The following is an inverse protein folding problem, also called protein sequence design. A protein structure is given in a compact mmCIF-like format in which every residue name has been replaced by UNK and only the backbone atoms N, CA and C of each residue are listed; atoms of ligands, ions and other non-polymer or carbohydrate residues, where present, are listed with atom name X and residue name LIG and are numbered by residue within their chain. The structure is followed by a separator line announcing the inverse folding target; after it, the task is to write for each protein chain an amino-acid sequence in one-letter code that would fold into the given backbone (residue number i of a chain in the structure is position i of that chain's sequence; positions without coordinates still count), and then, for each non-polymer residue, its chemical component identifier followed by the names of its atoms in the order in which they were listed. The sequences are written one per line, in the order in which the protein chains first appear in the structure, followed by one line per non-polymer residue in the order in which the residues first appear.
data_IF_478000059122
#
_entry.id   IF_478000059122
#
_cell.length_a   1.000
_cell.length_b   1.000
_cell.length_c   1.000
_cell.angle_alpha   90.00
_cell.angle_beta   90.00
_cell.angle_gamma   90.00
#
_symmetry.space_group_name_H-M   'P 1'
#
loop_
_entity.id
_entity.type
_entity.pdbx_description
1 polymer ?
#
# COMPACT_ATOMS: atom_id res chain seq x y z
N UNK A 1 4.79 5.55 -65.72
CA UNK A 1 4.31 4.21 -64.29
C UNK A 1 4.37 5.09 -63.15
N UNK A 2 3.62 5.82 -62.42
CA UNK A 2 3.93 6.29 -61.10
C UNK A 2 3.80 5.26 -60.13
N UNK A 3 4.64 4.65 -59.14
CA UNK A 3 4.81 4.38 -57.99
C UNK A 3 3.99 5.30 -57.04
N UNK A 4 2.82 4.56 -56.07
CA UNK A 4 2.47 5.26 -55.31
C UNK A 4 2.83 4.84 -54.10
N UNK A 5 4.02 5.08 -53.07
CA UNK A 5 4.15 4.17 -52.13
C UNK A 5 3.32 4.91 -50.59
N UNK A 6 2.51 3.84 -50.48
CA UNK A 6 1.59 4.06 -49.25
C UNK A 6 2.28 3.81 -48.04
N UNK A 7 2.27 4.89 -47.23
CA UNK A 7 2.89 5.06 -46.19
C UNK A 7 1.53 4.51 -44.58
N UNK A 8 2.14 3.09 -44.03
CA UNK A 8 1.12 2.25 -43.68
C UNK A 8 1.60 3.71 -41.94
N UNK A 9 0.91 4.92 -42.05
CA UNK A 9 0.62 4.75 -40.47
C UNK A 9 0.46 3.78 -39.57
N UNK A 10 1.64 3.69 -38.80
CA UNK A 10 1.20 2.86 -37.33
C UNK A 10 1.01 3.61 -36.08
N UNK A 11 -0.52 3.69 -36.11
CA UNK A 11 -1.20 4.03 -35.32
C UNK A 11 -0.93 3.36 -33.65
N UNK A 12 0.07 3.67 -33.46
CA UNK A 12 0.55 3.28 -31.62
C UNK A 12 -1.08 3.45 -30.76
N UNK A 13 -1.67 2.66 -30.77
CA UNK A 13 -2.67 2.41 -29.77
C UNK A 13 -2.32 2.45 -28.92
N UNK A 14 -2.14 3.82 -28.24
CA UNK A 14 -2.06 4.24 -25.85
C UNK A 14 -3.38 3.29 -25.81
N UNK A 15 -2.85 1.86 -25.59
CA UNK A 15 -3.25 1.54 -24.77
C UNK A 15 -4.14 2.02 -23.00
N UNK A 16 -4.90 2.01 -23.08
CA UNK A 16 -5.73 2.87 -21.77
C UNK A 16 -5.59 1.37 -20.82
N UNK A 17 -4.47 1.09 -20.26
CA UNK A 17 -4.01 0.21 -19.36
C UNK A 17 -4.95 0.17 -17.92
N UNK A 18 -6.50 0.11 -17.74
CA UNK A 18 -6.73 -0.28 -16.91
C UNK A 18 -6.20 -1.27 -15.90
N UNK A 19 -6.23 -1.52 -14.78
CA UNK A 19 -6.18 -2.79 -14.15
C UNK A 19 -6.52 -3.84 -14.19
N UNK A 20 -6.37 -5.00 -14.57
CA UNK A 20 -6.51 -6.16 -14.14
C UNK A 20 -7.92 -6.70 -13.17
N UNK A 21 -8.87 -7.48 -13.76
CA UNK A 21 -10.11 -8.13 -12.80
C UNK A 21 -9.25 -8.17 -11.64
N UNK A 22 -10.38 -7.64 -10.24
CA UNK A 22 -9.88 -7.88 -9.05
C UNK A 22 -8.51 -7.01 -8.51
N UNK A 23 -8.00 -5.81 -9.25
CA UNK A 23 -7.53 -4.64 -9.30
C UNK A 23 -8.22 -3.55 -8.96
N UNK A 24 -8.15 -2.19 -8.40
CA UNK A 24 -9.01 -0.97 -8.83
C UNK A 24 -7.37 0.07 -8.49
N UNK A 25 -7.44 1.21 -9.86
CA UNK A 25 -6.89 2.06 -10.22
C UNK A 25 -7.13 2.95 -9.31
N UNK A 26 -5.91 3.43 -8.33
CA UNK A 26 -5.82 4.56 -7.44
C UNK A 26 -5.14 5.65 -8.26
N UNK A 27 -5.24 6.72 -8.02
CA UNK A 27 -4.09 7.42 -8.42
C UNK A 27 -3.06 7.24 -9.62
N UNK A 28 -3.46 6.16 -10.89
CA UNK A 28 -3.01 5.28 -11.94
C UNK A 28 -2.22 4.33 -11.22
N UNK A 29 -2.24 3.88 -10.07
CA UNK A 29 -1.61 2.32 -9.68
C UNK A 29 -2.78 1.60 -9.25
N UNK A 30 -1.83 0.46 -9.83
CA UNK A 30 -3.16 -0.91 -9.58
C UNK A 30 -2.85 -1.52 -8.25
N UNK A 31 -3.96 -1.25 -7.34
CA UNK A 31 -4.06 -1.61 -6.37
C UNK A 31 -4.93 -2.91 -5.88
N UNK A 32 -4.50 -4.11 -5.20
CA UNK A 32 -5.48 -4.95 -4.67
C UNK A 32 -5.51 -5.46 -3.57
N UNK A 33 -6.70 -5.50 -2.77
CA UNK A 33 -6.88 -5.63 -1.43
C UNK A 33 -7.24 -6.52 -1.51
N UNK A 34 -6.77 -7.61 -0.54
CA UNK A 34 -7.35 -8.85 -0.77
C UNK A 34 -7.77 -9.12 0.66
N UNK A 35 -8.40 -10.16 0.75
CA UNK A 35 -9.24 -10.61 2.33
C UNK A 35 -8.75 -11.89 3.20
N UNK A 36 -7.72 -12.62 2.34
CA UNK A 36 -6.84 -13.77 3.05
C UNK A 36 -6.24 -12.82 4.21
N UNK A 37 -6.19 -13.52 5.44
CA UNK A 37 -5.11 -12.79 6.11
C UNK A 37 -4.13 -13.88 6.48
N UNK A 38 -2.87 -13.33 6.60
CA UNK A 38 -1.72 -13.75 6.72
C UNK A 38 -0.66 -13.16 7.54
N UNK A 39 0.55 -12.79 8.17
CA UNK A 39 1.61 -12.25 8.93
C UNK A 39 1.99 -11.84 7.38
N UNK A 40 3.16 -10.74 7.82
CA UNK A 40 3.54 -9.66 7.03
C UNK A 40 4.66 -10.32 5.87
N UNK A 41 5.19 -11.39 6.15
CA UNK A 41 6.08 -11.71 5.48
C UNK A 41 5.47 -12.48 4.65
N UNK A 42 4.58 -12.97 4.46
CA UNK A 42 3.23 -14.04 3.75
C UNK A 42 2.64 -13.06 2.77
N UNK A 43 2.31 -12.29 3.36
CA UNK A 43 1.55 -11.47 2.42
C UNK A 43 2.49 -10.57 1.57
N UNK A 44 3.99 -10.14 1.54
CA UNK A 44 4.59 -10.09 0.57
C UNK A 44 4.78 -10.97 -0.01
N UNK A 45 4.81 -12.10 0.16
CA UNK A 45 5.14 -12.96 -1.24
C UNK A 45 4.08 -13.76 -1.38
N UNK A 46 2.82 -13.28 -0.78
CA UNK A 46 1.48 -13.45 -1.97
C UNK A 46 1.68 -12.39 -2.99
N UNK A 47 2.00 -10.78 -2.30
CA UNK A 47 1.71 -9.80 -3.21
C UNK A 47 2.99 -10.23 -4.96
N UNK A 48 4.39 -10.23 -4.66
CA UNK A 48 4.91 -10.59 -5.49
C UNK A 48 4.64 -11.93 -6.32
N UNK A 49 3.73 -12.99 -5.75
CA UNK A 49 2.85 -14.08 -6.22
C UNK A 49 2.06 -13.67 -7.68
N UNK A 50 1.64 -12.37 -6.98
CA UNK A 50 0.56 -11.82 -8.27
C UNK A 50 1.34 -10.79 -8.81
N UNK A 51 2.67 -10.57 -9.04
CA UNK A 51 3.37 -9.38 -9.98
C UNK A 51 3.36 -8.13 -9.74
N UNK A 52 3.38 -8.31 -8.08
CA UNK A 52 3.46 -6.47 -7.87
C UNK A 52 4.41 -7.39 -6.42
N UNK A 53 4.37 -6.21 -5.25
CA UNK A 53 4.93 -5.88 -4.12
C UNK A 53 3.57 -5.85 -2.91
N UNK A 54 3.61 -6.13 -1.85
CA UNK A 54 3.20 -5.05 -0.88
C UNK A 54 2.84 -3.72 -0.77
N UNK A 55 2.43 -2.82 -0.82
CA UNK A 55 1.61 -1.51 -1.41
C UNK A 55 2.13 -0.26 -0.74
N UNK A 56 3.21 0.35 -1.40
CA UNK A 56 3.25 1.78 -0.97
C UNK A 56 2.90 2.73 -1.64
N UNK A 57 2.19 3.62 0.05
CA UNK A 57 1.34 4.89 0.22
C UNK A 57 2.09 5.86 0.52
N UNK A 58 2.68 6.73 -0.19
CA UNK A 58 3.45 8.06 0.12
C UNK A 58 3.21 9.45 -0.24
N UNK A 59 1.55 9.46 -0.93
CA UNK A 59 1.02 10.24 -1.35
C UNK A 59 -0.05 10.31 -0.03
N UNK A 60 -0.63 11.79 0.22
CA UNK A 60 -2.50 11.61 0.99
C UNK A 60 -3.28 11.28 0.28
N UNK A 61 -3.51 11.55 -0.99
CA UNK A 61 -4.37 11.92 -1.38
C UNK A 61 -5.28 10.15 -2.25
N UNK A 62 -3.24 9.07 -2.02
CA UNK A 62 -3.56 7.77 -2.45
C UNK A 62 -4.38 7.11 -0.94
N UNK A 63 -4.00 7.37 0.21
CA UNK A 63 -4.34 7.48 1.14
C UNK A 63 -5.51 6.94 2.07
N UNK A 64 -6.42 8.36 1.26
CA UNK A 64 -7.47 9.16 1.12
C UNK A 64 -8.40 8.12 0.82
N UNK A 65 -7.95 7.96 -0.49
CA UNK A 65 -8.90 7.15 -1.92
C UNK A 65 -8.58 5.73 -1.36
N UNK A 66 -7.71 5.54 -1.06
CA UNK A 66 -7.61 3.57 -0.53
C UNK A 66 -8.80 4.03 0.90
N UNK A 67 -8.93 4.44 1.78
CA UNK A 67 -9.95 4.72 2.84
C UNK A 67 -10.90 4.58 2.26
N UNK A 68 -11.25 5.92 1.23
CA UNK A 68 -12.83 5.54 0.76
C UNK A 68 -13.25 4.42 0.00
N UNK A 69 -12.02 3.88 -0.66
CA UNK A 69 -12.47 2.39 -1.01
C UNK A 69 -12.82 1.25 -0.29
N UNK A 70 -12.24 0.95 1.11
CA UNK A 70 -12.28 0.70 1.78
C UNK A 70 -13.64 0.76 2.57
N UNK A 71 -14.17 1.57 2.75
CA UNK A 71 -15.28 2.45 3.33
C UNK A 71 -16.36 2.24 2.62
N UNK A 72 -16.25 2.03 1.00
CA UNK A 72 -17.49 2.19 -0.07
C UNK A 72 -17.67 0.80 -0.27
N UNK A 73 -16.68 -0.40 0.12
CA UNK A 73 -17.17 -1.68 -0.19
C UNK A 73 -16.89 -2.60 1.12
N UNK A 74 -17.21 -1.76 1.77
CA UNK A 74 -17.30 -2.45 3.13
C UNK A 74 -16.34 -3.37 4.09
N UNK A 75 -14.97 -3.58 3.39
CA UNK A 75 -14.16 -3.86 3.97
C UNK A 75 -13.85 -3.90 5.49
N UNK A 76 -13.21 -4.94 6.11
CA UNK A 76 -13.05 -4.96 7.34
C UNK A 76 -11.63 -5.52 8.03
N UNK A 77 -10.79 -5.15 8.89
CA UNK A 77 -10.02 -5.79 9.66
C UNK A 77 -8.66 -4.33 9.08
N UNK A 78 -7.92 -4.85 9.65
CA UNK A 78 -6.27 -4.15 9.16
C UNK A 78 -5.68 -4.69 7.77
N UNK A 79 -5.01 -3.97 7.17
CA UNK A 79 -4.15 -4.39 5.68
C UNK A 79 -2.86 -3.79 5.60
N UNK A 80 -1.66 -5.10 5.84
CA UNK A 80 -0.39 -4.84 5.37
C UNK A 80 -0.17 -3.76 4.30
N UNK A 81 1.13 -2.61 4.59
CA UNK A 81 1.20 -2.23 3.63
C UNK A 81 3.13 -2.87 3.68
N UNK A 82 3.83 -2.34 2.27
CA UNK A 82 5.25 -2.50 2.06
C UNK A 82 6.20 -1.56 2.73
N UNK A 83 5.94 -1.48 4.17
CA UNK A 83 7.50 -0.28 4.40
C UNK A 83 7.35 -1.15 5.90
N UNK A 84 8.70 -1.40 6.54
CA UNK A 84 9.34 -1.65 7.82
C UNK A 84 10.77 -0.90 8.18
N UNK A 85 10.69 -1.16 9.47
CA UNK A 85 12.48 -0.87 10.26
C UNK A 85 12.81 -1.97 11.02
N UNK A 86 12.81 -3.22 10.32
CA UNK A 86 13.03 -4.39 10.47
C UNK A 86 14.47 -4.26 10.36
N UNK A 87 15.37 -3.90 9.49
CA UNK A 87 16.70 -3.32 9.53
C UNK A 87 17.00 -2.81 10.39
N UNK A 88 17.07 -1.60 10.80
CA UNK A 88 17.24 -0.76 11.93
C UNK A 88 15.89 0.24 12.35
N UNK A 89 16.05 -0.31 13.59
CA UNK A 89 15.07 0.55 14.41
C UNK A 89 14.77 2.03 14.24
N UNK A 90 13.36 2.14 14.06
CA UNK A 90 13.15 3.80 13.62
C UNK A 90 13.08 4.52 12.24
N UNK A 91 14.05 3.18 11.57
CA UNK A 91 14.03 4.09 9.76
C UNK A 91 13.35 3.01 9.21
N UNK A 92 12.31 3.92 9.02
CA UNK A 92 10.82 3.22 8.33
C UNK A 92 11.72 3.04 6.72
N UNK A 93 11.14 2.05 5.94
CA UNK A 93 11.81 2.66 5.04
C UNK A 93 10.59 1.45 3.94
N UNK A 94 10.50 1.50 3.12
CA UNK A 94 9.42 1.09 1.81
C UNK A 94 10.15 -0.14 1.27
N UNK A 95 9.48 -1.24 1.23
CA UNK A 95 10.06 -2.45 0.19
C UNK A 95 10.79 -2.27 -0.93
N UNK A 96 10.02 -1.46 -1.47
CA UNK A 96 9.92 -1.43 -3.29
C UNK A 96 10.99 -0.99 -3.77
N UNK A 97 11.66 -0.12 -2.83
CA UNK A 97 12.49 0.90 -3.53
C UNK A 97 13.60 1.67 -2.18
N UNK A 98 13.61 0.94 -0.97
CA UNK A 98 13.87 1.64 0.08
C UNK A 98 14.35 2.96 0.36
N UNK A 99 13.03 3.91 -0.30
CA UNK A 99 12.66 5.08 -0.05
C UNK A 99 12.39 5.36 1.79
N UNK A 100 12.64 6.28 2.31
CA UNK A 100 11.82 6.61 3.76
C UNK A 100 10.34 6.76 3.38
N UNK A 101 9.52 6.47 4.64
CA UNK A 101 8.22 6.87 4.75
C UNK A 101 8.29 7.51 5.34
N UNK A 102 7.32 9.05 5.54
CA UNK A 102 7.14 10.56 5.73
C UNK A 102 6.51 10.01 7.06
N UNK A 103 6.87 10.84 8.26
CA UNK A 103 6.57 10.56 9.49
C UNK A 103 5.73 11.90 10.01
N UNK A 104 4.89 11.16 11.06
CA UNK A 104 3.53 11.98 11.64
C UNK A 104 2.37 12.23 10.30
N UNK A 105 1.73 13.59 10.43
CA UNK A 105 0.38 13.84 9.81
C UNK A 105 0.58 14.17 8.08
N UNK A 106 0.05 13.67 7.38
CA UNK A 106 -1.63 12.79 7.73
C UNK A 106 -1.06 11.14 7.73
N UNK A 107 -0.35 10.96 7.70
CA UNK A 107 -0.15 9.45 7.26
C UNK A 107 -0.13 8.44 8.73
N UNK A 108 0.40 8.97 9.56
CA UNK A 108 0.47 8.31 10.87
C UNK A 108 -0.52 8.72 12.15
N UNK A 109 -0.86 7.46 12.83
CA UNK A 109 -2.00 7.86 13.56
C UNK A 109 -1.71 8.28 14.81
N UNK A 110 -2.83 9.70 15.68
CA UNK A 110 -2.44 10.08 16.41
C UNK A 110 -3.51 9.92 17.27
N UNK A 111 -3.53 9.11 18.62
CA UNK A 111 -4.57 8.84 19.45
C UNK A 111 -4.33 9.20 20.64
N UNK A 112 -5.55 9.45 21.92
CA UNK A 112 -5.23 9.59 23.14
C UNK A 112 -4.74 8.45 23.82
N UNK A 113 -3.82 8.74 24.16
CA UNK A 113 -2.97 8.27 25.76
C UNK A 113 -3.43 8.32 26.88
N UNK A 114 -2.67 7.66 28.00
CA UNK A 114 -2.68 7.49 29.23
C UNK A 114 -2.46 8.84 29.85
N UNK A 115 -1.38 10.11 28.96
CA UNK A 115 -0.94 10.83 29.63
C UNK A 115 -0.51 12.20 28.58
N UNK A 116 -1.86 12.05 27.62
CA UNK A 116 -1.92 12.93 26.65
C UNK A 116 -2.24 12.56 25.54
N UNK A 117 -1.72 13.06 24.01
CA UNK A 117 -1.23 12.19 22.88
C UNK A 117 0.00 11.44 22.68
N UNK A 118 -0.53 10.20 21.70
CA UNK A 118 0.25 9.37 21.65
C UNK A 118 0.41 9.13 20.46
N UNK A 119 1.27 9.16 19.53
CA UNK A 119 1.99 9.38 18.02
C UNK A 119 2.67 8.06 17.29
N UNK A 120 2.28 7.15 16.71
CA UNK A 120 3.13 6.36 15.80
C UNK A 120 3.90 6.56 14.71
N UNK A 121 4.92 5.82 14.82
CA UNK A 121 5.45 4.42 15.39
C UNK A 121 5.43 4.70 16.91
N UNK A 122 5.09 3.94 17.80
CA UNK A 122 5.45 3.97 18.94
C UNK A 122 5.91 2.32 19.65
N UNK A 123 5.85 1.15 18.97
CA UNK A 123 6.15 -0.12 19.38
C UNK A 123 7.40 -0.51 19.58
N UNK A 124 8.28 0.64 18.80
CA UNK A 124 9.82 -0.11 19.18
C UNK A 124 10.36 -1.48 18.00
N UNK A 125 10.66 -2.34 18.85
CA UNK A 125 11.14 -3.48 18.39
C UNK A 125 10.78 -4.73 18.22
N UNK A 126 9.02 -4.43 18.84
CA UNK A 126 8.46 -5.47 18.72
C UNK A 126 7.10 -4.94 18.04
N UNK A 127 7.32 -3.50 17.18
CA UNK A 127 6.34 -3.64 16.12
C UNK A 127 7.17 -2.77 14.68
N UNK A 128 7.33 -3.88 13.52
CA UNK A 128 8.35 -3.56 12.72
C UNK A 128 7.78 -3.27 11.24
N UNK A 129 6.44 -3.67 11.40
CA UNK A 129 5.63 -4.09 9.81
C UNK A 129 4.48 -2.65 10.11
N UNK A 130 4.26 -2.35 8.98
CA UNK A 130 3.64 -0.69 8.37
C UNK A 130 1.99 -1.69 7.83
N UNK A 131 0.80 -0.69 9.15
CA UNK A 131 -0.20 -1.24 8.83
C UNK A 131 -1.18 -0.37 8.43
N UNK A 132 -2.44 -0.27 7.57
CA UNK A 132 -3.55 0.38 7.88
C UNK A 132 -4.64 0.07 9.05
N UNK A 133 -4.36 0.62 10.09
CA UNK A 133 -5.57 -0.05 11.27
C UNK A 133 -6.56 0.40 11.22
N UNK A 134 -7.50 -0.30 11.08
CA UNK A 134 -8.81 -0.31 11.35
C UNK A 134 -9.43 0.76 12.41
N UNK A 135 -8.52 0.33 13.76
CA UNK A 135 -9.04 0.56 14.90
C UNK A 135 -8.67 2.18 14.96
N UNK A 136 -7.31 2.49 14.17
CA UNK A 136 -7.00 3.87 13.87
C UNK A 136 -7.91 4.62 12.74
N UNK A 137 -9.01 4.42 12.41
CA UNK A 137 -9.50 4.70 11.26
C UNK A 137 -8.76 4.61 9.41
N UNK A 138 -7.81 2.98 9.66
CA UNK A 138 -6.79 3.33 8.63
C UNK A 138 -5.75 4.49 7.89
N UNK A 139 -5.04 4.64 9.46
CA UNK A 139 -4.26 5.44 9.76
C UNK A 139 -2.75 4.51 9.83
N UNK A 140 -1.44 4.80 9.61
CA UNK A 140 -0.22 3.97 9.47
C UNK A 140 -0.78 3.82 11.13
N UNK A 141 -0.08 2.65 11.39
CA UNK A 141 0.54 1.86 12.62
C UNK A 141 1.36 0.94 12.57
N UNK A 142 2.15 1.07 13.53
CA UNK A 142 3.40 -0.31 13.13
C UNK A 142 2.69 -1.22 14.09
N UNK A 143 2.95 -2.04 13.75
CA UNK A 143 2.91 -3.87 14.40
C UNK A 143 3.51 -4.77 14.29
N UNK A 144 3.19 -6.17 15.36
CA UNK A 144 4.19 -7.30 15.18
C UNK A 144 4.11 -7.71 14.07
N UNK A 145 5.27 -8.09 13.28
CA UNK A 145 4.79 -8.66 11.69
C UNK A 145 4.65 -9.96 11.75
N UNK A 146 4.34 -10.80 13.05
CA UNK A 146 3.93 -12.07 13.45
C UNK A 146 2.26 -11.88 12.86
N UNK A 147 1.56 -10.75 13.46
CA UNK A 147 0.12 -10.73 13.34
C UNK A 147 -0.38 -10.34 11.84
N UNK A 148 -1.63 -11.26 12.18
CA UNK A 148 -2.08 -11.98 10.58
C UNK A 148 -3.19 -10.74 10.03
N UNK A 149 -3.32 -10.00 9.26
CA UNK A 149 -3.63 -8.72 8.34
C UNK A 149 -4.04 -9.23 6.98
N UNK A 150 -4.97 -8.44 6.37
CA UNK A 150 -5.32 -8.52 5.03
C UNK A 150 -3.69 -7.74 3.94
N UNK A 151 -3.23 -8.60 3.14
CA UNK A 151 -2.56 -7.49 2.00
C UNK A 151 -3.03 -6.37 0.71
N UNK A 152 -2.68 -5.41 1.54
CA UNK A 152 -2.90 -4.62 0.07
C UNK A 152 -1.54 -4.20 -1.20
N UNK A 153 -1.51 -5.33 -2.15
CA UNK A 153 -0.87 -5.32 -3.12
C UNK A 153 -1.09 -4.32 -4.11
N UNK A 154 0.32 -3.90 -4.83
CA UNK A 154 0.31 -2.91 -6.02
C UNK A 154 1.31 -3.07 -7.40
N UNK A 155 0.84 -2.97 -8.17
CA UNK A 155 1.86 -3.19 -9.16
C UNK A 155 1.58 -3.02 -10.55
#
# INVERSE_FOLDING_TARGET
MKWLTLLAVAILAVGCHGCESGWVDIGGVCFGLFTESMPWADARTFCQGHGGDLAKVADADVLRDLYEYIITYGLSGSFWLGASDLTFEGDWLWVQDNSRVDRGTPFWAIHSGLFGWDHEPNGGTEENCLVLDETRKYYFNDANCNLVFHPVCMV
#
